data_IF_845211368773
#
_entry.id   IF_845211368773
#
_cell.length_a   1.000
_cell.length_b   1.000
_cell.length_c   1.000
_cell.angle_alpha   90.00
_cell.angle_beta   90.00
_cell.angle_gamma   90.00
#
_symmetry.space_group_name_H-M   'P 1'
#
loop_
_entity.id
_entity.type
_entity.pdbx_description
1 polymer ?
#
# COMPACT_ATOMS: atom_id res chain seq x y z
N UNK A 1 -10.78 -7.35 5.30
CA UNK A 1 -9.60 -7.99 5.56
C UNK A 1 -9.09 -6.91 5.02
N UNK A 2 -8.05 -6.82 5.70
CA UNK A 2 -7.07 -5.87 5.48
C UNK A 2 -5.74 -6.23 4.31
N UNK A 3 -5.61 -5.19 3.15
CA UNK A 3 -5.01 -5.44 2.03
C UNK A 3 -3.34 -5.27 2.20
N UNK A 4 -2.34 -6.10 1.44
CA UNK A 4 -1.52 -6.71 1.48
C UNK A 4 -0.60 -6.28 0.35
N UNK A 5 1.02 -5.40 0.62
CA UNK A 5 1.75 -5.30 -0.11
C UNK A 5 2.56 -6.66 -0.45
N UNK A 6 2.59 -6.93 -1.96
CA UNK A 6 3.47 -7.92 -2.53
C UNK A 6 4.86 -7.93 -3.23
N UNK A 7 5.66 -8.69 -3.80
CA UNK A 7 6.14 -8.61 -4.28
C UNK A 7 6.54 -7.50 -5.36
N UNK A 8 5.70 -7.03 -6.05
CA UNK A 8 6.07 -6.19 -7.23
C UNK A 8 6.50 -4.92 -6.49
N UNK A 9 6.03 -4.48 -5.76
CA UNK A 9 6.30 -3.38 -4.98
C UNK A 9 7.93 -3.44 -4.83
N UNK A 10 8.62 -4.21 -4.42
CA UNK A 10 10.06 -4.48 -4.28
C UNK A 10 10.86 -3.52 -5.18
N UNK A 11 12.04 -2.39 -3.78
CA UNK A 11 12.87 -1.74 -5.03
C UNK A 11 12.03 -0.63 -6.28
N UNK A 12 10.57 -0.80 -6.33
CA UNK A 12 9.57 0.24 -6.92
C UNK A 12 9.50 1.24 -6.14
N UNK A 13 8.79 1.25 -4.84
CA UNK A 13 8.36 2.11 -4.23
C UNK A 13 7.72 3.45 -4.65
N UNK A 14 7.27 3.44 -5.60
CA UNK A 14 6.01 4.71 -6.01
C UNK A 14 5.47 5.38 -5.47
N UNK A 15 4.81 4.53 -3.99
CA UNK A 15 4.32 5.61 -3.42
C UNK A 15 2.68 6.31 -3.42
N UNK A 16 2.37 6.24 -4.55
CA UNK A 16 0.91 6.52 -5.72
C UNK A 16 -0.01 5.84 -4.58
N UNK A 17 0.36 4.81 -3.91
CA UNK A 17 -0.75 4.18 -2.87
C UNK A 17 -1.06 5.33 -1.72
N UNK A 18 -0.02 5.41 -1.17
CA UNK A 18 -0.06 6.33 -0.11
C UNK A 18 -1.04 7.83 -0.14
N UNK A 19 -0.72 8.32 -1.04
CA UNK A 19 -1.49 9.52 -1.20
C UNK A 19 -3.28 9.28 -1.06
N UNK A 20 -3.62 8.34 -1.52
CA UNK A 20 -5.25 7.69 -1.84
C UNK A 20 -5.37 7.05 -0.48
N UNK A 21 -4.95 6.50 0.45
CA UNK A 21 -4.86 5.90 2.22
C UNK A 21 -5.82 7.05 2.77
N UNK A 22 -7.07 7.18 3.28
CA UNK A 22 -7.90 7.72 4.04
C UNK A 22 -7.37 8.07 5.71
N UNK A 23 -6.42 6.60 5.89
CA UNK A 23 -6.31 6.71 7.39
C UNK A 23 -4.47 6.67 7.23
N UNK A 24 -4.04 6.65 6.14
CA UNK A 24 -2.95 6.93 6.39
C UNK A 24 -1.89 6.02 7.04
N UNK A 25 -1.93 4.60 6.73
CA UNK A 25 -2.18 3.35 7.08
C UNK A 25 -1.07 2.47 6.33
N UNK A 26 -0.05 2.84 5.43
CA UNK A 26 0.52 2.86 4.89
C UNK A 26 2.35 3.41 5.25
N UNK A 27 3.27 2.73 5.38
CA UNK A 27 4.30 3.24 5.77
C UNK A 27 5.88 2.49 4.64
N UNK A 28 6.67 3.35 5.05
CA UNK A 28 7.88 3.47 4.19
C UNK A 28 9.10 2.27 4.89
N UNK A 29 9.14 0.79 4.48
CA UNK A 29 10.56 0.16 4.90
C UNK A 29 11.69 0.87 3.81
N UNK A 30 12.47 -0.71 4.41
CA UNK A 30 13.91 -0.32 3.69
C UNK A 30 13.52 -0.91 1.75
N UNK A 31 12.93 -1.55 1.32
CA UNK A 31 12.66 -2.13 -0.05
C UNK A 31 11.18 -2.18 -0.66
N UNK A 32 10.19 -2.33 0.53
CA UNK A 32 8.82 -2.00 -0.12
C UNK A 32 8.14 -1.01 0.81
N UNK A 33 7.08 -0.65 0.38
CA UNK A 33 5.71 -0.27 1.48
C UNK A 33 5.02 -1.53 2.42
N UNK A 34 4.29 -1.17 3.19
CA UNK A 34 3.73 -1.94 4.26
C UNK A 34 2.71 -1.12 4.91
N UNK A 35 1.32 -2.36 4.44
CA UNK A 35 0.46 -1.54 5.37
C UNK A 35 -0.17 -2.36 6.58
N UNK A 36 -0.64 -1.36 7.08
CA UNK A 36 -0.98 -2.00 8.54
C UNK A 36 -2.26 -2.16 8.92
N UNK A 37 -2.20 -3.87 9.03
CA UNK A 37 -3.70 -4.58 9.38
C UNK A 37 -4.29 -4.30 10.42
N UNK A 38 -3.93 -3.36 11.48
CA UNK A 38 -4.87 -2.84 12.08
C UNK A 38 -5.44 -1.47 12.43
N UNK A 39 -4.72 -0.49 11.08
CA UNK A 39 -5.19 0.85 10.90
C UNK A 39 -6.08 0.54 9.42
N UNK A 40 -5.50 -0.25 8.73
CA UNK A 40 -6.68 -0.21 7.67
C UNK A 40 -8.50 -0.58 7.48
N UNK A 41 -8.67 0.20 7.26
CA UNK A 41 -10.38 -0.19 6.73
C UNK A 41 -10.90 -0.54 5.90
N UNK A 42 -10.12 -1.46 4.94
CA UNK A 42 -10.63 -2.10 3.85
C UNK A 42 -11.28 -0.94 2.82
N UNK A 43 -10.55 0.00 2.87
CA UNK A 43 -11.17 0.90 2.07
C UNK A 43 -11.09 0.80 0.15
N UNK A 44 -10.56 0.02 0.19
CA UNK A 44 -9.84 -0.29 -1.57
C UNK A 44 -9.30 0.61 -2.68
N UNK A 45 -9.14 2.19 -1.86
CA UNK A 45 -8.28 2.89 -2.65
C UNK A 45 -7.18 3.01 -3.06
N UNK A 46 -6.11 2.53 -2.55
CA UNK A 46 -4.98 1.65 -2.80
C UNK A 46 -4.69 0.77 -3.94
N UNK A 47 -5.65 -0.01 -4.14
CA UNK A 47 -5.77 -0.92 -5.43
C UNK A 47 -5.49 -0.17 -6.45
N UNK A 48 -6.38 0.28 -6.72
CA UNK A 48 -6.47 1.00 -8.64
C UNK A 48 -5.11 2.14 -8.67
N UNK A 49 -4.88 2.55 -7.06
CA UNK A 49 -3.43 3.91 -7.27
C UNK A 49 -2.09 2.89 -7.75
N UNK A 50 -2.45 1.76 -7.49
CA UNK A 50 -0.57 1.19 -7.64
C UNK A 50 -0.46 0.65 -9.27
N UNK A 51 0.68 1.22 -9.34
CA UNK A 51 0.52 1.31 -11.06
C UNK A 51 1.11 -0.11 -11.67
N UNK A 52 2.00 -0.65 -10.35
CA UNK A 52 2.23 -2.11 -10.31
C UNK A 52 1.55 -3.11 -9.88
N UNK A 53 0.94 -2.97 -9.70
CA UNK A 53 -0.55 -4.32 -9.09
C UNK A 53 0.17 -4.95 -7.95
N UNK A 54 0.81 -4.62 -7.00
CA UNK A 54 1.23 -4.79 -6.03
C UNK A 54 -0.06 -4.99 -4.86
N UNK A 55 -0.86 -4.61 -4.55
CA UNK A 55 -1.69 -4.39 -3.39
C UNK A 55 -3.38 -5.37 -3.83
#
# INVERSE_FOLDING_TARGET
MPYVIAEPCVDVKDKACVDECPVDCIYEGDRTLYINPNECVDCGACEPACPVEAI
#
